data_IF_020094633658
#
_entry.id   IF_020094633658
#
_cell.length_a   1.000
_cell.length_b   1.000
_cell.length_c   1.000
_cell.angle_alpha   90.00
_cell.angle_beta   90.00
_cell.angle_gamma   90.00
#
_symmetry.space_group_name_H-M   'P 1'
#
loop_
_entity.id
_entity.type
_entity.pdbx_description
1 polymer ?
#
# COMPACT_ATOMS: atom_id res chain seq x y z
N UNK A 1 9.04 0.94 14.04
CA UNK A 1 8.40 1.19 12.65
C UNK A 1 7.14 0.61 12.44
N UNK A 2 6.48 1.05 11.31
CA UNK A 2 4.85 0.81 10.88
C UNK A 2 5.09 0.64 10.06
N UNK A 3 4.26 -0.95 9.34
CA UNK A 3 4.28 -1.26 8.17
C UNK A 3 3.14 -1.08 7.55
N UNK A 4 2.70 -0.50 6.93
CA UNK A 4 1.43 0.53 6.27
C UNK A 4 0.98 -0.49 5.12
N UNK A 5 -0.48 -0.71 4.77
CA UNK A 5 -1.25 -1.55 3.72
C UNK A 5 -2.12 -0.46 3.21
N UNK A 6 -1.97 0.25 2.35
CA UNK A 6 -3.20 1.03 1.56
C UNK A 6 -3.93 0.56 -0.02
N UNK A 7 -4.81 0.01 0.62
CA UNK A 7 -5.10 -1.09 -0.18
C UNK A 7 -6.89 -0.11 -0.84
N UNK A 8 -6.95 -0.04 -2.23
CA UNK A 8 -8.19 0.07 -2.68
C UNK A 8 -9.14 -1.09 -2.47
N UNK A 9 -10.41 -0.85 -1.93
CA UNK A 9 -11.46 -1.60 -1.98
C UNK A 9 -12.21 -1.90 -0.52
N UNK A 10 -13.42 -1.00 0.34
CA UNK A 10 -13.48 -1.49 1.35
C UNK A 10 -14.22 -3.15 1.71
N UNK A 11 -14.17 -3.81 0.78
CA UNK A 11 -15.28 -4.41 1.39
C UNK A 11 -14.66 -5.92 0.69
N UNK A 12 -13.73 -6.84 2.05
CA UNK A 12 -13.43 -8.24 1.23
C UNK A 12 -14.11 -9.24 2.01
N UNK A 13 -14.01 -10.25 0.98
CA UNK A 13 -14.71 -11.64 1.28
C UNK A 13 -14.25 -11.90 2.64
N UNK A 14 -15.65 -12.36 3.96
CA UNK A 14 -15.22 -12.76 5.51
C UNK A 14 -13.36 -13.59 5.27
N UNK A 15 -13.17 -14.74 4.25
CA UNK A 15 -11.90 -15.31 4.52
C UNK A 15 -11.24 -14.44 4.42
N UNK A 16 -11.07 -13.41 3.81
CA UNK A 16 -9.77 -12.88 3.26
C UNK A 16 -9.55 -11.47 4.68
N UNK A 17 -10.35 -11.08 5.50
CA UNK A 17 -10.51 -10.69 6.99
C UNK A 17 -9.74 -11.55 7.61
N UNK A 18 -10.49 -12.87 7.59
CA UNK A 18 -9.73 -13.63 8.67
C UNK A 18 -8.59 -13.89 8.68
N UNK A 19 -8.06 -14.15 7.52
CA UNK A 19 -6.34 -14.64 6.94
C UNK A 19 -5.85 -13.18 7.14
N UNK A 20 -6.19 -11.91 6.92
CA UNK A 20 -5.55 -10.72 7.44
C UNK A 20 -5.18 -10.76 9.01
N UNK A 21 -6.55 -10.97 9.69
CA UNK A 21 -6.26 -10.79 10.94
C UNK A 21 -5.00 -11.64 11.65
N UNK A 22 -5.21 -12.75 10.85
CA UNK A 22 -4.06 -13.95 11.56
C UNK A 22 -2.59 -13.85 11.00
N UNK A 23 -2.53 -13.55 10.28
CA UNK A 23 -1.34 -12.85 10.46
C UNK A 23 -0.51 -11.50 10.61
N UNK A 24 -1.68 -10.68 10.67
CA UNK A 24 -1.34 -9.00 11.95
C UNK A 24 -1.02 -9.27 12.55
N UNK A 25 -1.98 -10.40 13.56
CA UNK A 25 -1.70 -10.89 14.55
C UNK A 25 -0.18 -11.15 15.39
N UNK A 26 0.81 -11.57 14.16
CA UNK A 26 2.28 -12.33 14.32
C UNK A 26 2.91 -11.29 14.42
N UNK A 27 2.72 -10.04 14.34
CA UNK A 27 3.86 -9.01 14.25
C UNK A 27 4.07 -8.45 15.59
N UNK A 28 5.52 -8.40 15.98
CA UNK A 28 5.61 -7.51 17.36
C UNK A 28 5.28 -6.66 17.31
N UNK A 29 5.20 -5.78 18.73
CA UNK A 29 5.00 -4.85 18.73
C UNK A 29 5.72 -3.67 18.42
N UNK A 30 7.07 -4.01 17.78
CA UNK A 30 8.14 -3.08 17.07
C UNK A 30 8.14 -2.97 16.11
N UNK A 31 7.20 -3.92 15.09
CA UNK A 31 6.88 -4.09 13.93
C UNK A 31 5.32 -4.13 13.75
N UNK A 32 4.91 -2.72 13.53
CA UNK A 32 3.40 -2.66 13.57
C UNK A 32 2.69 -2.76 12.09
N UNK A 33 1.62 -3.85 12.12
CA UNK A 33 1.06 -4.12 10.71
C UNK A 33 0.18 -3.45 10.72
N UNK A 34 -0.40 -2.03 9.93
CA UNK A 34 -1.86 -1.26 9.85
C UNK A 34 -2.11 -1.77 8.33
N UNK A 35 -3.59 -1.96 7.98
CA UNK A 35 -4.57 -1.86 7.10
C UNK A 35 -5.13 -0.83 7.00
N UNK A 36 -5.31 0.32 6.01
CA UNK A 36 -6.23 1.35 5.52
C UNK A 36 -6.74 0.91 4.17
N UNK A 37 -8.07 0.17 4.17
CA UNK A 37 -8.81 0.21 3.04
C UNK A 37 -9.23 1.60 2.49
N UNK A 38 -8.82 1.78 1.17
CA UNK A 38 -9.44 2.87 0.86
C UNK A 38 -10.40 2.61 -0.47
N UNK A 39 -11.39 3.78 0.04
CA UNK A 39 -12.66 3.22 -1.06
C UNK A 39 -12.68 3.44 -2.73
N UNK A 40 -12.96 2.47 -3.34
CA UNK A 40 -12.85 2.33 -4.49
C UNK A 40 -13.75 3.38 -5.53
N UNK A 41 -13.02 4.34 -6.62
CA UNK A 41 -13.93 4.83 -7.64
C UNK A 41 -14.91 4.21 -8.32
N UNK A 42 -16.01 4.56 -8.12
CA UNK A 42 -17.57 3.71 -9.30
C UNK A 42 -16.62 3.88 -10.66
N UNK A 43 -16.78 2.37 -11.41
CA UNK A 43 -16.90 1.85 -12.53
C UNK A 43 -18.08 1.86 -13.24
N UNK A 44 -18.29 2.66 -13.79
CA UNK A 44 -19.91 3.09 -14.16
C UNK A 44 -19.31 3.52 -16.09
N UNK A 45 -20.61 3.58 -16.42
CA UNK A 45 -21.05 4.07 -17.94
C UNK A 45 -20.06 5.90 -18.03
N UNK A 46 -19.34 6.12 -19.05
CA UNK A 46 -18.41 7.43 -19.04
C UNK A 46 -17.44 7.35 -18.72
N UNK A 47 -17.17 6.55 -17.19
CA UNK A 47 -15.75 6.93 -16.83
C UNK A 47 -14.77 6.05 -17.13
N UNK A 48 -13.64 6.29 -17.55
CA UNK A 48 -12.70 5.35 -18.27
C UNK A 48 -12.09 4.49 -16.97
N UNK A 49 -10.77 4.15 -17.34
CA UNK A 49 -10.11 3.38 -16.20
C UNK A 49 -9.08 4.44 -15.87
N UNK A 50 -8.79 5.23 -16.26
CA UNK A 50 -7.52 6.00 -16.26
C UNK A 50 -8.31 7.44 -15.50
N UNK A 51 -9.23 7.72 -15.21
CA UNK A 51 -10.28 8.78 -14.78
C UNK A 51 -10.01 8.24 -13.38
N UNK A 52 -10.95 6.71 -13.17
CA UNK A 52 -10.70 6.30 -12.03
C UNK A 52 -9.54 6.26 -10.83
N UNK A 53 -8.51 5.30 -11.60
CA UNK A 53 -7.45 5.51 -11.17
C UNK A 53 -6.62 6.41 -10.57
N UNK A 54 -7.05 8.07 -11.26
CA UNK A 54 -6.49 9.13 -11.54
C UNK A 54 -7.40 9.45 -9.91
N UNK A 55 -8.62 9.51 -9.73
CA UNK A 55 -9.16 9.88 -8.63
C UNK A 55 -9.03 8.75 -7.03
N UNK A 56 -8.58 7.28 -7.18
CA UNK A 56 -8.05 6.51 -6.65
C UNK A 56 -6.85 7.50 -6.26
N UNK A 57 -5.65 7.53 -7.07
CA UNK A 57 -4.74 8.17 -6.33
C UNK A 57 -5.01 9.25 -5.62
N UNK A 58 -5.87 10.56 -5.80
CA UNK A 58 -6.02 11.14 -4.76
C UNK A 58 -6.11 10.83 -3.27
N UNK A 59 -7.68 9.83 -2.94
CA UNK A 59 -7.41 8.85 -1.80
C UNK A 59 -5.84 8.60 -1.20
N UNK A 60 -5.19 7.74 -2.22
CA UNK A 60 -3.60 7.55 -2.00
C UNK A 60 -2.95 8.71 -1.70
N UNK A 61 -2.85 9.45 -2.07
CA UNK A 61 -1.86 11.07 -1.55
C UNK A 61 -2.87 11.88 0.07
N UNK A 62 -3.91 11.39 0.06
CA UNK A 62 -4.10 11.93 1.43
C UNK A 62 -4.10 11.24 2.55
N UNK A 63 -4.06 9.78 2.21
CA UNK A 63 -3.65 8.67 3.38
C UNK A 63 -2.12 8.76 3.66
N UNK A 64 -1.45 9.07 2.22
CA UNK A 64 -0.21 8.95 2.89
C UNK A 64 0.65 10.15 3.57
N UNK A 65 -0.25 11.20 3.34
CA UNK A 65 -0.22 12.51 4.05
C UNK A 65 -0.76 12.47 5.54
N UNK A 66 -1.46 11.61 5.95
CA UNK A 66 -2.18 11.60 7.34
C UNK A 66 -1.25 10.80 7.75
N UNK A 67 -0.17 10.17 7.01
CA UNK A 67 1.10 9.09 7.90
C UNK A 67 2.08 10.05 8.20
N UNK A 68 2.47 10.87 7.62
CA UNK A 68 3.71 11.48 7.77
C UNK A 68 3.81 11.68 9.03
N UNK A 69 4.92 11.24 9.72
CA UNK A 69 5.88 11.74 11.52
C UNK A 69 6.76 12.30 11.48
N UNK A 70 6.85 13.59 11.88
CA UNK A 70 7.90 14.24 12.50
C UNK A 70 8.82 15.08 10.82
N UNK A 71 7.44 15.44 10.12
CA UNK A 71 8.61 16.00 8.97
C UNK A 71 8.47 14.71 7.69
N UNK A 72 8.54 14.07 7.88
CA UNK A 72 8.79 12.83 7.18
C UNK A 72 7.50 11.47 6.56
N UNK A 73 7.19 11.47 5.80
CA UNK A 73 6.23 10.77 4.97
C UNK A 73 6.94 9.16 5.10
N UNK A 74 6.08 8.58 4.97
CA UNK A 74 6.80 6.75 4.98
C UNK A 74 6.97 6.43 3.65
N UNK A 75 7.77 5.41 3.70
CA UNK A 75 8.36 5.07 2.22
C UNK A 75 7.03 4.54 1.07
N UNK A 76 7.58 5.16 0.13
CA UNK A 76 6.71 4.71 -1.02
C UNK A 76 6.44 3.52 -1.69
N UNK A 77 6.40 2.09 -1.35
CA UNK A 77 6.32 0.83 -2.00
C UNK A 77 4.99 0.55 -3.33
N UNK A 78 5.23 0.31 -4.17
CA UNK A 78 4.25 0.30 -4.89
C UNK A 78 3.95 -1.46 -5.76
N UNK A 79 2.56 -2.00 -5.13
CA UNK A 79 2.41 -3.22 -5.99
C UNK A 79 2.39 -3.47 -6.91
N UNK A 80 3.50 -3.70 -8.28
CA UNK A 80 2.50 -3.51 -9.65
C UNK A 80 2.76 -4.76 -10.13
N UNK A 81 1.86 -5.51 -11.00
CA UNK A 81 2.01 -6.77 -11.27
C UNK A 81 3.12 -6.88 -12.87
N UNK A 82 3.45 -5.29 -12.95
CA UNK A 82 4.78 -5.11 -13.73
C UNK A 82 5.94 -4.81 -13.19
N UNK A 83 5.98 -5.11 -11.71
CA UNK A 83 7.16 -4.91 -10.82
C UNK A 83 8.43 -6.23 -10.63
N UNK A 84 8.98 -5.97 -10.69
CA UNK A 84 10.16 -7.39 -10.52
C UNK A 84 9.61 -8.20 -9.03
N UNK A 85 10.06 -9.11 -9.75
CA UNK A 85 9.80 -10.73 -8.54
C UNK A 85 10.43 -10.07 -7.66
N UNK A 86 10.50 -10.41 -5.83
CA UNK A 86 10.71 -10.48 -4.74
C UNK A 86 10.58 -11.73 -4.21
N UNK A 87 11.28 -12.39 -3.56
CA UNK A 87 11.90 -13.37 -3.03
C UNK A 87 11.26 -13.14 -1.48
N UNK A 88 10.92 -13.93 -0.85
CA UNK A 88 10.62 -13.91 0.62
C UNK A 88 11.88 -13.53 1.40
N UNK A 89 12.96 -13.91 1.21
CA UNK A 89 14.48 -13.31 2.00
C UNK A 89 14.86 -12.46 1.48
N UNK A 90 14.69 -11.77 0.35
CA UNK A 90 14.85 -10.22 -0.31
C UNK A 90 14.12 -9.39 0.31
N UNK A 91 12.48 -9.62 0.50
CA UNK A 91 11.66 -8.86 1.11
C UNK A 91 12.11 -8.34 2.25
N UNK A 92 12.55 -9.85 3.28
CA UNK A 92 13.02 -9.87 4.86
C UNK A 92 14.21 -8.71 4.61
N UNK A 93 15.16 -9.03 4.16
CA UNK A 93 16.59 -7.98 4.13
C UNK A 93 16.12 -6.39 3.69
N UNK A 94 14.85 -6.23 2.95
CA UNK A 94 14.59 -4.79 2.80
C UNK A 94 13.94 -4.31 3.95
N UNK A 95 13.10 -5.37 4.61
CA UNK A 95 12.66 -4.68 5.28
C UNK A 95 13.04 -4.65 7.04
N UNK A 96 15.21 -5.30 7.01
CA UNK A 96 15.75 -4.98 8.13
C UNK A 96 16.11 -2.91 7.19
N UNK A 97 16.35 -3.50 6.00
CA UNK A 97 17.39 -1.90 5.90
C UNK A 97 16.41 -1.04 6.16
N UNK A 98 14.94 -0.55 5.86
CA UNK A 98 14.29 0.09 6.04
C UNK A 98 14.06 0.43 7.49
N UNK A 99 14.14 -0.82 8.82
CA UNK A 99 14.02 -0.46 10.01
C UNK A 99 15.00 0.08 10.53
N UNK A 100 16.29 -0.53 9.96
CA UNK A 100 17.60 0.66 10.99
C UNK A 100 17.47 2.31 10.25
N UNK A 101 16.89 2.57 8.81
CA UNK A 101 16.72 3.87 8.39
C UNK A 101 15.70 4.69 9.50
N UNK A 102 14.81 3.75 10.05
CA UNK A 102 13.63 4.28 10.85
C UNK A 102 12.55 5.11 10.47
N UNK A 103 12.48 4.78 8.97
CA UNK A 103 11.50 5.27 8.24
C UNK A 103 10.41 4.35 8.08
N UNK A 104 8.89 4.67 8.43
CA UNK A 104 8.10 3.79 8.37
C UNK A 104 7.74 3.51 6.64
N UNK A 105 7.14 2.39 6.28
CA UNK A 105 6.92 1.93 4.72
C UNK A 105 5.46 1.28 4.70
N UNK A 106 5.20 2.33 3.68
CA UNK A 106 3.80 2.20 3.03
C UNK A 106 3.32 1.22 1.59
N UNK A 107 2.92 0.05 1.60
CA UNK A 107 2.62 -1.14 0.74
C UNK A 107 1.07 -0.27 -0.39
N UNK A 108 1.43 -0.28 -1.55
CA UNK A 108 0.39 0.80 -2.36
C UNK A 108 -0.41 -0.12 -3.10
N UNK A 109 -1.71 -0.82 -2.71
CA UNK A 109 -2.34 -1.90 -3.72
C UNK A 109 -3.36 -1.21 -4.26
N UNK A 110 -3.34 -1.17 -5.78
CA UNK A 110 -4.25 -0.55 -6.53
C UNK A 110 -5.52 -1.72 -6.22
N UNK A 111 -6.60 -1.00 -7.21
CA UNK A 111 -7.72 -1.68 -6.98
C UNK A 111 -7.81 -2.36 -9.12
N UNK A 112 -9.02 -2.65 -9.58
CA UNK A 112 -9.34 -3.48 -10.67
C UNK A 112 -8.65 -3.39 -11.64
N UNK A 113 -8.35 -2.12 -11.76
CA UNK A 113 -7.08 -1.65 -13.09
C UNK A 113 -5.83 -1.03 -12.49
N UNK A 114 -5.41 -1.21 -11.77
CA UNK A 114 -4.06 -1.24 -10.90
C UNK A 114 -3.92 0.09 -10.26
N UNK A 115 -2.60 0.58 -10.49
CA UNK A 115 -2.10 2.35 -9.61
C UNK A 115 -2.21 2.92 -11.09
N UNK A 116 -2.52 4.17 -10.84
CA UNK A 116 -2.26 5.63 -11.61
C UNK A 116 -1.12 5.80 -11.85
N UNK A 117 -0.52 6.28 -13.07
CA UNK A 117 1.11 5.90 -13.34
C UNK A 117 2.02 7.28 -12.07
N UNK A 118 1.12 8.61 -11.54
CA UNK A 118 1.64 9.35 -10.73
C UNK A 118 2.30 8.23 -9.65
N UNK A 119 1.59 7.95 -9.11
CA UNK A 119 1.75 6.63 -8.00
C UNK A 119 3.07 6.48 -8.19
N UNK A 120 3.19 5.22 -8.75
CA UNK A 120 4.50 4.66 -9.42
C UNK A 120 5.44 5.25 -9.71
N UNK A 121 5.37 6.44 -10.38
CA UNK A 121 6.51 7.54 -10.88
C UNK A 121 7.25 7.77 -9.30
N UNK A 122 6.53 8.21 -7.86
CA UNK A 122 6.61 9.16 -7.11
C UNK A 122 6.96 7.39 -5.95
N UNK A 123 6.58 6.53 -5.79
CA UNK A 123 7.17 5.18 -5.44
C UNK A 123 8.70 5.51 -5.18
N UNK A 124 9.32 5.37 -3.90
CA UNK A 124 10.20 5.03 -3.47
C UNK A 124 11.22 3.01 -4.56
N UNK A 125 10.26 1.97 -4.18
CA UNK A 125 10.48 0.83 -4.60
C UNK A 125 9.09 1.07 -5.45
N UNK A 126 9.67 -0.24 -6.15
CA UNK A 126 7.89 -0.63 -6.86
C UNK A 126 8.56 -2.68 -6.65
N UNK A 127 7.18 -3.59 -6.62
CA UNK A 127 7.62 -5.18 -6.50
C UNK A 127 6.63 -5.65 -7.11
#
# INVERSE_FOLDING_TARGET
>A
MRLLVLAIGQRQPAWADAAWLEFARRFPPALRLELTALKAEPRHEGRTPAQAMAAEAIRFEAALAGQTRQGQGPRRIVLDERGPRVTSPELAARLRCWRDEGRDAAFLIGGPDGLDASLRQRADESL
#
